data_IF_555764905123
#
_entry.id   IF_555764905123
#
_cell.length_a   1.000
_cell.length_b   1.000
_cell.length_c   1.000
_cell.angle_alpha   90.00
_cell.angle_beta   90.00
_cell.angle_gamma   90.00
#
_symmetry.space_group_name_H-M   'P 1'
#
loop_
_entity.id
_entity.type
_entity.pdbx_description
1 polymer ?
#
# COMPACT_ATOMS: atom_id res chain seq x y z
N UNK A 1 -12.69 7.59 -1.70
CA UNK A 1 -12.43 8.49 -1.14
C UNK A 1 -12.55 10.00 -1.37
N UNK A 2 -13.35 10.39 -2.92
CA UNK A 2 -13.62 11.78 -3.10
C UNK A 2 -12.53 12.78 -3.54
N UNK A 3 -11.48 12.50 -3.69
CA UNK A 3 -10.56 13.11 -3.62
C UNK A 3 -9.00 12.64 -4.09
N UNK A 4 -8.76 11.31 -4.08
CA UNK A 4 -7.87 10.55 -5.13
C UNK A 4 -8.21 10.06 -6.51
N UNK A 5 -7.30 10.24 -7.89
CA UNK A 5 -7.97 9.49 -9.04
C UNK A 5 -7.74 8.05 -8.80
N UNK A 6 -9.46 7.61 -9.49
CA UNK A 6 -9.14 6.48 -9.35
C UNK A 6 -8.43 5.67 -10.69
N UNK A 7 -7.46 5.51 -9.95
CA UNK A 7 -6.11 4.83 -11.15
C UNK A 7 -6.24 2.87 -10.89
N UNK A 8 -7.33 2.41 -10.72
CA UNK A 8 -7.97 1.01 -10.36
C UNK A 8 -7.23 0.31 -11.49
N UNK A 9 -7.82 1.05 -12.78
CA UNK A 9 -7.76 -0.18 -14.01
C UNK A 9 -6.59 0.74 -14.60
N UNK A 10 -5.76 1.87 -14.33
CA UNK A 10 -5.02 2.22 -14.82
C UNK A 10 -3.43 1.41 -14.47
N UNK A 11 -3.71 1.36 -12.96
CA UNK A 11 -2.34 0.81 -12.44
C UNK A 11 -2.47 -0.95 -12.96
N UNK A 12 -3.77 -1.91 -12.80
CA UNK A 12 -4.02 -2.57 -13.40
C UNK A 12 -3.30 -3.00 -14.52
N UNK A 13 -3.59 -2.31 -15.40
CA UNK A 13 -3.39 -2.37 -17.06
C UNK A 13 -2.01 -2.27 -17.15
N UNK A 14 -1.29 -0.99 -16.54
CA UNK A 14 0.14 -0.69 -16.20
C UNK A 14 1.14 -1.94 -16.00
N UNK A 15 1.10 -2.66 -14.65
CA UNK A 15 1.42 -4.14 -13.54
C UNK A 15 0.96 -5.33 -14.68
N UNK A 16 -0.27 -5.30 -15.28
CA UNK A 16 -0.13 -6.63 -16.68
C UNK A 16 0.91 -5.87 -17.77
N UNK A 17 0.68 -4.79 -18.46
CA UNK A 17 1.88 -4.62 -19.33
C UNK A 17 3.56 -4.99 -19.29
N UNK A 18 4.02 -4.71 -17.59
CA UNK A 18 4.74 -4.24 -17.23
C UNK A 18 5.92 -5.96 -16.93
N UNK A 19 4.56 -6.99 -16.46
CA UNK A 19 5.02 -8.17 -15.68
C UNK A 19 4.38 -8.96 -16.83
N UNK A 20 4.79 -8.76 -18.13
CA UNK A 20 4.23 -10.08 -19.24
C UNK A 20 5.39 -10.97 -19.31
N UNK A 21 6.52 -10.88 -19.07
CA UNK A 21 7.13 -11.79 -18.74
C UNK A 21 7.06 -12.95 -17.15
N UNK A 22 6.17 -12.39 -16.65
CA UNK A 22 5.64 -13.20 -15.68
C UNK A 22 4.07 -13.61 -15.30
N UNK A 23 3.95 -14.91 -16.68
CA UNK A 23 2.48 -14.61 -17.02
C UNK A 23 1.63 -15.81 -16.21
N UNK A 24 2.69 -16.32 -15.82
CA UNK A 24 1.89 -17.27 -14.48
C UNK A 24 1.94 -16.74 -13.18
N UNK A 25 2.16 -15.52 -13.06
CA UNK A 25 2.48 -15.58 -11.29
C UNK A 25 1.43 -14.33 -11.24
N UNK A 26 -0.14 -14.66 -11.50
CA UNK A 26 -1.42 -13.91 -11.29
C UNK A 26 -1.10 -13.11 -9.49
N UNK A 27 -0.41 -13.74 -8.86
CA UNK A 27 0.29 -13.54 -7.20
C UNK A 27 0.96 -11.82 -7.29
N UNK A 28 1.93 -12.15 -7.83
CA UNK A 28 2.66 -10.83 -7.98
C UNK A 28 2.37 -10.14 -8.74
N UNK A 29 1.25 -9.85 -9.95
CA UNK A 29 1.05 -8.93 -10.49
C UNK A 29 -0.33 -8.12 -9.80
N UNK A 30 -1.24 -9.25 -8.68
CA UNK A 30 -2.33 -8.33 -7.90
C UNK A 30 -1.90 -7.24 -6.91
N UNK A 31 -0.21 -8.42 -6.07
CA UNK A 31 0.02 -7.34 -5.35
C UNK A 31 0.80 -6.23 -5.70
N UNK A 32 1.30 -6.16 -6.80
CA UNK A 32 2.32 -4.95 -7.63
C UNK A 32 0.96 -3.62 -7.91
N UNK A 33 -0.40 -4.12 -8.06
CA UNK A 33 -1.47 -3.38 -8.51
C UNK A 33 -1.97 -2.64 -7.04
N UNK A 34 -2.33 -3.49 -6.41
CA UNK A 34 -2.51 -2.86 -5.11
C UNK A 34 -1.65 -2.34 -4.69
N UNK A 35 0.11 -2.36 -4.32
CA UNK A 35 0.43 -1.78 -4.12
C UNK A 35 0.53 0.14 -5.41
N UNK A 36 0.52 0.01 -6.47
CA UNK A 36 0.58 0.87 -7.01
C UNK A 36 -0.93 1.87 -7.09
N UNK A 37 -1.97 1.19 -6.18
CA UNK A 37 -2.81 2.05 -6.55
C UNK A 37 -2.92 2.87 -5.02
N UNK A 38 -2.54 1.81 -4.19
CA UNK A 38 -2.13 2.28 -2.57
C UNK A 38 -1.72 3.75 -2.95
N UNK A 39 -0.51 3.55 -3.43
CA UNK A 39 0.89 4.93 -3.74
C UNK A 39 -0.09 5.58 -4.13
N UNK A 40 -0.58 5.65 -5.22
CA UNK A 40 -1.30 6.66 -5.83
C UNK A 40 -2.37 7.63 -5.28
N UNK A 41 -3.13 6.85 -4.31
CA UNK A 41 -4.01 7.19 -2.96
C UNK A 41 -3.25 7.85 -2.25
N UNK A 42 -2.58 7.64 -1.68
CA UNK A 42 -1.29 8.55 -0.75
C UNK A 42 -0.63 9.28 -1.59
N UNK A 43 -0.19 9.57 -2.44
CA UNK A 43 0.17 10.67 -3.59
C UNK A 43 -0.45 11.82 -3.27
N UNK A 44 -1.86 11.63 -3.91
CA UNK A 44 -3.27 12.64 -3.96
C UNK A 44 -3.13 13.09 -2.71
N UNK A 45 -3.36 12.19 -1.60
CA UNK A 45 -3.55 12.54 -0.32
C UNK A 45 -2.93 13.63 -0.04
N UNK A 46 -1.12 13.33 -0.28
CA UNK A 46 -0.32 14.59 0.45
C UNK A 46 -0.22 15.59 -0.75
N UNK A 47 -0.56 15.34 -1.62
CA UNK A 47 -0.54 16.33 -2.57
C UNK A 47 -2.00 17.43 -2.25
N UNK A 48 -2.90 16.93 -2.10
CA UNK A 48 -4.21 17.84 -3.07
C UNK A 48 -5.37 17.80 -1.06
N UNK A 49 -5.07 17.02 0.22
CA UNK A 49 -6.34 17.18 0.68
C UNK A 49 -5.54 17.16 2.45
N UNK A 50 -4.32 16.45 2.64
CA UNK A 50 -4.00 16.23 3.81
C UNK A 50 -3.64 17.56 4.37
N UNK A 51 -3.88 18.02 5.66
CA UNK A 51 -2.90 19.01 6.55
C UNK A 51 -1.71 19.01 6.63
N UNK A 52 -0.89 19.43 7.32
CA UNK A 52 0.26 19.34 7.55
C UNK A 52 0.29 18.48 9.06
N UNK A 53 -0.77 18.34 10.07
CA UNK A 53 -0.39 17.86 11.02
C UNK A 53 -0.99 16.87 10.49
N UNK A 54 -2.19 16.13 9.78
CA UNK A 54 -2.60 15.13 9.31
C UNK A 54 -1.31 14.30 8.65
N UNK A 55 -0.85 14.51 8.28
CA UNK A 55 0.69 14.12 7.27
C UNK A 55 1.58 13.59 8.37
N UNK A 56 1.65 14.49 9.37
CA UNK A 56 2.93 14.54 10.53
C UNK A 56 2.59 12.49 11.52
N UNK A 57 0.89 12.55 11.38
CA UNK A 57 0.45 11.79 12.39
C UNK A 57 0.49 10.40 11.35
N UNK A 58 0.52 10.35 9.96
CA UNK A 58 0.19 9.38 9.16
C UNK A 58 1.82 8.39 9.07
N UNK A 59 2.96 9.73 8.75
CA UNK A 59 4.00 9.39 8.72
C UNK A 59 4.56 9.04 10.42
N UNK A 60 4.17 9.17 11.43
CA UNK A 60 4.34 8.61 13.00
C UNK A 60 3.67 7.39 12.75
N UNK A 61 2.44 7.12 12.79
CA UNK A 61 1.79 5.83 12.43
C UNK A 61 2.40 5.35 11.32
N UNK A 62 2.87 5.29 10.62
CA UNK A 62 3.58 3.94 9.78
C UNK A 62 4.74 3.91 10.07
N UNK A 63 5.73 5.01 11.00
CA UNK A 63 7.06 4.61 11.51
C UNK A 63 7.08 3.79 12.83
N UNK A 64 5.55 3.86 13.88
CA UNK A 64 5.31 3.33 15.13
C UNK A 64 4.67 1.81 14.32
N UNK A 65 4.19 1.86 13.60
CA UNK A 65 3.40 0.73 12.79
C UNK A 65 2.43 0.39 13.81
N UNK A 66 1.40 1.62 13.96
CA UNK A 66 0.10 1.40 14.80
C UNK A 66 -0.82 3.11 14.92
N UNK A 67 -2.08 2.39 13.83
CA UNK A 67 -3.07 4.02 13.95
C UNK A 67 -3.65 4.55 14.62
N UNK A 68 -2.98 4.35 16.02
CA UNK A 68 -3.40 5.74 17.17
C UNK A 68 -3.43 6.70 16.54
N UNK A 69 -4.71 7.56 16.87
CA UNK A 69 -4.31 8.44 16.97
C UNK A 69 -4.91 9.35 15.04
N UNK A 70 -5.10 8.22 14.75
CA UNK A 70 -5.02 8.89 12.87
C UNK A 70 -6.31 8.53 12.34
N UNK A 71 -7.16 9.20 12.24
CA UNK A 71 -8.82 9.41 11.60
C UNK A 71 -8.95 10.02 10.23
N UNK A 72 -10.19 9.78 9.69
CA UNK A 72 -10.78 9.97 8.38
C UNK A 72 -9.95 9.18 7.37
N UNK A 73 -9.38 9.79 6.43
CA UNK A 73 -8.67 9.15 4.96
C UNK A 73 -7.30 8.46 5.86
N UNK A 74 -6.43 9.49 6.64
CA UNK A 74 -5.22 8.90 6.80
C UNK A 74 -5.32 8.01 7.70
N UNK A 75 -5.99 7.42 8.14
CA UNK A 75 -6.78 6.25 9.04
C UNK A 75 -6.86 5.09 7.67
N UNK A 76 -7.90 5.01 6.49
CA UNK A 76 -7.88 4.48 5.68
C UNK A 76 -6.71 4.04 4.94
N UNK A 77 -5.79 5.06 4.71
CA UNK A 77 -4.74 4.38 3.97
C UNK A 77 -3.41 3.85 4.81
N UNK A 78 -3.35 4.10 6.13
CA UNK A 78 -2.87 3.23 7.02
C UNK A 78 -3.20 1.90 6.96
N UNK A 79 -4.62 1.49 7.30
CA UNK A 79 -5.26 0.04 7.23
C UNK A 79 -4.92 -0.64 5.88
N UNK A 80 -5.27 0.01 5.08
CA UNK A 80 -4.58 -0.33 3.63
C UNK A 80 -3.34 -0.92 3.22
N UNK A 81 -2.51 -0.13 3.72
CA UNK A 81 -1.29 -0.18 4.15
C UNK A 81 -0.93 -1.61 4.66
N UNK A 82 -1.69 -1.69 5.90
CA UNK A 82 -1.03 -2.80 6.83
C UNK A 82 -1.52 -4.13 6.25
N UNK A 83 -3.21 -3.98 5.85
CA UNK A 83 -3.48 -4.96 5.13
C UNK A 83 -2.91 -5.53 3.68
N UNK A 84 -1.83 -4.77 3.04
CA UNK A 84 -1.69 -5.12 2.08
C UNK A 84 0.03 -5.82 2.89
N UNK A 85 0.64 -5.20 3.51
CA UNK A 85 1.81 -6.03 4.37
C UNK A 85 1.20 -7.51 4.88
N UNK A 86 0.56 -7.22 5.65
CA UNK A 86 0.41 -8.44 6.44
C UNK A 86 -0.63 -9.62 4.98
N UNK A 87 -1.16 -9.53 3.90
CA UNK A 87 -1.51 -10.08 2.78
C UNK A 87 -0.18 -10.67 2.48
N UNK A 88 0.94 -9.69 1.93
CA UNK A 88 2.20 -10.33 1.39
C UNK A 88 3.06 -10.76 1.94
N UNK A 89 3.16 -10.68 3.25
CA UNK A 89 4.15 -11.21 4.01
C UNK A 89 3.42 -12.76 4.60
N UNK A 90 2.15 -12.85 4.79
CA UNK A 90 1.27 -14.09 5.00
C UNK A 90 1.50 -14.82 3.32
N UNK A 91 1.24 -14.48 2.25
CA UNK A 91 1.50 -15.45 1.10
C UNK A 91 3.26 -15.86 1.17
N UNK A 92 3.65 -14.66 1.04
CA UNK A 92 5.27 -15.63 1.22
C UNK A 92 5.71 -16.39 2.02
N UNK A 93 5.04 -16.41 3.87
CA UNK A 93 5.34 -17.38 4.43
C UNK A 93 4.46 -18.91 4.25
N UNK A 94 3.64 -18.56 3.29
CA UNK A 94 2.92 -19.94 2.79
C UNK A 94 3.96 -20.49 1.39
N UNK A 95 4.78 -19.77 0.72
CA UNK A 95 5.48 -20.45 -0.41
C UNK A 95 6.88 -20.46 -0.13
N UNK A 96 7.09 -19.53 0.89
CA UNK A 96 8.60 -20.03 1.51
C UNK A 96 8.52 -19.98 2.88
N UNK A 97 8.23 -20.23 3.22
CA UNK A 97 8.33 -20.40 4.97
C UNK A 97 8.65 -19.13 6.07
N UNK A 98 9.51 -18.59 5.13
CA UNK A 98 10.07 -17.65 6.14
C UNK A 98 8.74 -16.15 6.40
N UNK A 99 9.33 -15.51 7.36
CA UNK A 99 8.30 -14.32 7.63
C UNK A 99 9.11 -13.01 7.45
N UNK A 100 8.27 -12.45 6.19
CA UNK A 100 9.09 -11.01 5.50
C UNK A 100 8.02 -9.69 6.65
N UNK A 101 7.55 -9.81 7.26
CA UNK A 101 6.41 -8.26 7.50
C UNK A 101 7.47 -7.30 8.34
N UNK A 102 8.71 -7.53 8.72
CA UNK A 102 9.80 -6.60 9.32
C UNK A 102 10.74 -6.01 8.43
N UNK A 103 10.50 -6.93 7.10
CA UNK A 103 11.18 -6.11 5.52
C UNK A 103 10.43 -5.32 5.00
N UNK A 104 9.00 -5.58 4.68
CA UNK A 104 8.34 -5.07 4.39
C UNK A 104 7.41 -3.68 4.69
N UNK A 105 7.73 -3.38 6.37
CA UNK A 105 7.44 -2.36 7.14
C UNK A 105 8.40 -1.52 7.05
N UNK A 106 9.68 -1.80 6.97
CA UNK A 106 11.10 -1.06 6.64
C UNK A 106 11.11 -0.54 5.40
N UNK A 107 10.64 -1.14 4.07
CA UNK A 107 10.13 -0.66 2.89
C UNK A 107 9.67 0.80 3.23
N UNK A 108 8.80 0.80 4.19
CA UNK A 108 7.73 1.92 3.94
C UNK A 108 7.92 3.09 4.96
N UNK A 109 8.60 2.78 5.48
CA UNK A 109 9.43 3.90 6.67
C UNK A 109 10.33 4.61 6.00
#
# INVERSE_FOLDING_TARGET
MGFGREKTIYCYYAVAASTTSLPHDSCVRMLAAKSAILITVADDFFDMKASLPELQHLIDAIARWDSGGLSSHSKVIFDALDDLVSETAQRYRQQQGADITSSLRDLVR
#
